data_IF_792454644705
#
_entry.id   IF_792454644705
#
_cell.length_a   1.000
_cell.length_b   1.000
_cell.length_c   1.000
_cell.angle_alpha   90.00
_cell.angle_beta   90.00
_cell.angle_gamma   90.00
#
_symmetry.space_group_name_H-M   'P 1'
#
loop_
_entity.id
_entity.type
_entity.pdbx_description
1 polymer ?
#
# COMPACT_ATOMS: atom_id res chain seq x y z
N UNK A 1 8.10 23.60 46.03
CA UNK A 1 7.68 22.99 45.44
C UNK A 1 7.16 22.93 43.94
N UNK A 2 6.36 24.46 43.41
CA UNK A 2 6.17 24.12 42.60
C UNK A 2 7.09 24.05 40.99
N UNK A 3 7.80 24.59 41.32
CA UNK A 3 9.39 24.64 40.12
C UNK A 3 9.67 23.58 39.85
N UNK A 4 9.63 22.15 40.09
CA UNK A 4 9.78 20.91 39.70
C UNK A 4 9.09 20.36 39.21
N UNK A 5 7.93 20.38 38.50
CA UNK A 5 6.86 19.91 37.43
C UNK A 5 6.91 20.29 36.30
N UNK A 6 7.18 21.72 36.13
CA UNK A 6 7.47 22.18 34.77
C UNK A 6 8.63 21.57 33.95
N UNK A 7 9.80 20.93 34.71
CA UNK A 7 11.43 20.74 33.78
C UNK A 7 11.23 18.88 33.48
N UNK A 8 9.74 18.62 33.79
CA UNK A 8 9.93 16.76 33.43
C UNK A 8 9.33 17.10 31.99
N UNK A 9 7.95 17.85 31.47
CA UNK A 9 7.31 17.74 30.31
C UNK A 9 8.54 18.49 29.25
N UNK A 10 9.28 19.10 29.09
CA UNK A 10 10.07 19.81 28.30
C UNK A 10 11.05 18.84 27.68
N UNK A 11 11.77 17.57 28.73
CA UNK A 11 12.63 16.97 28.48
C UNK A 11 11.59 15.38 27.20
N UNK A 12 10.76 15.92 27.33
CA UNK A 12 10.14 14.58 26.58
C UNK A 12 9.55 14.98 25.32
N UNK A 13 9.60 16.47 24.60
CA UNK A 13 8.99 16.99 22.79
C UNK A 13 9.97 16.62 21.92
N UNK A 14 11.51 17.02 22.23
CA UNK A 14 12.54 16.63 21.65
C UNK A 14 12.72 15.54 20.82
N UNK A 15 12.18 14.26 21.21
CA UNK A 15 12.49 13.20 20.41
C UNK A 15 11.41 12.41 19.78
N UNK A 16 10.07 13.25 19.13
CA UNK A 16 9.19 12.50 18.41
C UNK A 16 9.25 13.51 17.03
N UNK A 17 10.03 13.65 16.49
CA UNK A 17 10.49 13.61 14.39
C UNK A 17 11.01 12.32 14.92
N UNK A 18 10.28 11.59 13.93
CA UNK A 18 10.76 10.43 13.86
C UNK A 18 11.85 10.03 12.84
N UNK A 19 13.09 9.70 13.47
CA UNK A 19 14.05 8.66 12.62
C UNK A 19 14.00 8.39 11.14
N UNK A 20 14.76 8.78 10.44
CA UNK A 20 14.31 8.60 9.41
C UNK A 20 14.24 6.54 8.49
N UNK A 21 13.34 5.80 7.73
CA UNK A 21 13.06 4.67 7.61
C UNK A 21 14.61 4.51 7.19
N UNK A 22 14.72 3.08 7.95
CA UNK A 22 15.60 2.19 7.36
C UNK A 22 15.23 2.10 5.37
N UNK A 23 16.54 2.11 5.07
CA UNK A 23 16.86 2.32 3.59
C UNK A 23 16.80 0.83 2.86
N UNK A 24 16.31 0.38 1.96
CA UNK A 24 15.79 -0.75 1.40
C UNK A 24 15.88 -0.35 -0.52
N UNK A 25 15.70 -1.74 -1.08
CA UNK A 25 15.51 -1.99 -2.33
C UNK A 25 13.82 -1.52 -2.11
N UNK A 26 13.32 -1.82 -1.55
CA UNK A 26 11.54 -1.66 -1.67
C UNK A 26 11.21 -0.25 -0.96
N UNK A 27 12.26 0.16 0.06
CA UNK A 27 11.62 1.89 0.57
C UNK A 27 12.92 2.88 0.51
N UNK A 28 13.02 3.43 -0.93
CA UNK A 28 14.26 4.28 -0.76
C UNK A 28 13.70 5.59 -0.70
N UNK A 29 14.20 6.28 0.31
CA UNK A 29 13.48 7.53 0.10
C UNK A 29 14.69 8.46 0.15
N UNK A 30 15.11 8.18 -0.67
CA UNK A 30 16.88 9.35 -1.24
C UNK A 30 16.25 9.29 -2.73
N UNK A 31 16.22 10.86 -3.21
CA UNK A 31 16.29 11.16 -4.40
C UNK A 31 17.52 11.02 -5.10
N UNK A 32 17.49 9.92 -6.19
CA UNK A 32 18.49 9.59 -7.19
C UNK A 32 19.39 10.59 -7.84
N UNK A 33 20.15 11.20 -8.29
CA UNK A 33 20.77 11.79 -9.17
C UNK A 33 20.28 11.84 -10.48
N UNK A 34 19.56 13.21 -11.17
CA UNK A 34 18.80 13.38 -12.49
C UNK A 34 17.21 13.34 -12.10
N UNK A 35 16.60 12.81 -10.86
CA UNK A 35 15.11 12.89 -10.37
C UNK A 35 15.00 14.32 -9.61
N UNK A 36 13.68 14.40 -9.39
CA UNK A 36 13.13 15.66 -8.44
C UNK A 36 12.81 15.23 -6.93
N UNK A 37 12.34 13.73 -7.19
CA UNK A 37 11.83 13.07 -5.94
C UNK A 37 12.46 11.61 -6.12
N UNK A 38 11.97 11.23 -4.71
CA UNK A 38 12.47 9.79 -4.15
C UNK A 38 11.31 8.74 -4.97
N UNK A 39 12.15 7.65 -5.29
CA UNK A 39 11.02 6.54 -5.95
C UNK A 39 10.12 6.10 -5.06
N UNK A 40 9.88 6.46 -3.86
CA UNK A 40 9.50 5.60 -2.55
C UNK A 40 9.24 6.76 -1.87
N UNK A 41 8.56 8.27 -2.28
CA UNK A 41 8.51 8.74 -1.58
C UNK A 41 7.35 8.85 0.13
N UNK A 42 7.82 9.55 1.29
CA UNK A 42 7.49 9.00 2.38
C UNK A 42 6.35 10.06 2.04
N UNK A 43 4.87 9.99 2.30
CA UNK A 43 3.80 10.86 2.30
C UNK A 43 2.91 10.50 3.54
N UNK A 44 3.40 9.57 4.54
CA UNK A 44 3.03 9.67 6.19
C UNK A 44 4.17 8.92 6.97
N UNK A 45 4.70 9.45 8.32
CA UNK A 45 5.58 9.06 8.63
C UNK A 45 4.60 9.08 10.68
N UNK A 46 4.64 8.02 11.65
CA UNK A 46 4.41 7.96 12.51
C UNK A 46 5.31 7.30 13.51
N UNK A 47 4.95 7.49 14.54
CA UNK A 47 6.09 6.87 15.74
C UNK A 47 4.68 6.85 16.88
N UNK A 48 4.61 5.27 17.57
CA UNK A 48 3.93 4.95 18.53
C UNK A 48 4.97 4.83 19.64
N UNK A 49 4.10 5.24 20.93
CA UNK A 49 4.64 5.94 22.11
C UNK A 49 5.50 5.05 22.88
N UNK A 50 5.24 3.58 22.44
CA UNK A 50 6.11 2.36 22.66
C UNK A 50 6.96 2.67 22.23
N UNK A 51 7.58 3.24 20.84
CA UNK A 51 8.84 3.54 19.78
C UNK A 51 8.33 2.16 18.86
N UNK A 52 7.34 1.77 18.38
CA UNK A 52 7.21 1.25 16.71
C UNK A 52 7.12 2.75 16.16
N UNK A 53 8.03 2.71 14.89
CA UNK A 53 7.95 3.84 14.22
C UNK A 53 7.26 3.32 12.39
N UNK A 54 6.74 3.93 11.78
CA UNK A 54 6.04 3.54 10.57
C UNK A 54 5.99 4.42 9.71
N UNK A 55 6.22 4.25 8.40
CA UNK A 55 6.33 5.05 7.20
C UNK A 55 5.18 4.85 5.68
N UNK A 56 4.63 5.28 5.46
CA UNK A 56 4.06 5.14 4.40
C UNK A 56 4.76 6.06 2.90
N UNK A 57 4.67 4.98 1.83
CA UNK A 57 4.62 5.25 0.81
C UNK A 57 3.39 4.92 -0.41
N UNK A 58 3.09 6.02 -1.81
CA UNK A 58 2.54 4.95 -2.49
C UNK A 58 2.99 3.84 -2.63
N UNK A 59 2.54 2.97 -3.03
CA UNK A 59 3.29 2.00 -4.20
C UNK A 59 3.41 2.25 -5.72
N UNK A 60 4.44 1.68 -6.05
CA UNK A 60 5.13 1.66 -7.01
C UNK A 60 4.37 2.04 -8.58
N UNK A 61 3.07 1.77 -8.56
CA UNK A 61 2.06 2.01 -9.88
C UNK A 61 1.18 3.07 -9.51
N UNK A 62 1.46 4.05 -10.63
CA UNK A 62 0.88 5.73 -10.33
C UNK A 62 -0.67 5.00 -10.97
N UNK A 63 -0.92 4.06 -11.50
CA UNK A 63 -2.00 3.68 -12.48
C UNK A 63 -2.63 2.85 -11.40
N UNK A 64 -3.85 3.50 -11.58
CA UNK A 64 -5.41 2.50 -10.61
C UNK A 64 -5.52 1.48 -11.69
N UNK A 65 -5.49 2.17 -12.77
CA UNK A 65 -5.96 1.38 -14.30
C UNK A 65 -5.36 -0.07 -14.65
N UNK A 66 -4.92 -0.60 -13.65
CA UNK A 66 -4.41 -1.93 -15.02
C UNK A 66 -5.88 -2.93 -15.02
N UNK A 67 -6.01 -3.18 -16.14
CA UNK A 67 -7.07 -3.65 -17.01
C UNK A 67 -8.52 -2.97 -17.82
N UNK A 68 -8.06 -1.97 -19.02
CA UNK A 68 -9.43 -1.40 -19.58
C UNK A 68 -8.60 -1.96 -21.00
N UNK A 69 -8.56 -3.50 -21.65
CA UNK A 69 -8.84 -3.92 -22.80
C UNK A 69 -10.39 -3.46 -22.55
N UNK A 70 -10.88 -1.85 -23.41
CA UNK A 70 -12.48 -1.96 -23.18
C UNK A 70 -12.77 -2.43 -24.74
N UNK A 71 -13.02 -3.11 -24.45
CA UNK A 71 -14.38 -4.13 -24.81
C UNK A 71 -15.44 -3.65 -25.32
N UNK A 72 -15.74 -2.24 -26.36
CA UNK A 72 -17.47 -1.18 -25.85
C UNK A 72 -18.35 -2.21 -25.90
N UNK A 73 -18.07 -3.49 -26.51
CA UNK A 73 -19.37 -4.34 -26.63
C UNK A 73 -19.56 -5.37 -25.94
N UNK A 74 -19.24 -5.57 -24.17
CA UNK A 74 -19.41 -6.17 -23.01
C UNK A 74 -19.57 -5.07 -21.69
N UNK A 75 -20.16 -3.79 -21.63
CA UNK A 75 -20.95 -3.71 -20.58
C UNK A 75 -21.73 -3.82 -19.51
N UNK A 76 -21.85 -5.10 -19.77
CA UNK A 76 -23.01 -5.98 -18.44
C UNK A 76 -21.67 -6.76 -18.03
N UNK A 77 -20.44 -6.77 -17.91
CA UNK A 77 -19.93 -7.56 -17.28
C UNK A 77 -18.73 -7.20 -16.09
N UNK A 78 -19.18 -5.98 -15.72
CA UNK A 78 -18.83 -5.38 -14.18
C UNK A 78 -19.43 -6.10 -12.93
N UNK A 79 -19.97 -6.78 -13.50
CA UNK A 79 -20.78 -7.56 -12.36
C UNK A 79 -19.68 -9.58 -11.43
N UNK A 80 -19.11 -9.37 -12.55
CA UNK A 80 -17.48 -10.52 -12.66
C UNK A 80 -16.59 -10.23 -11.93
N UNK A 81 -16.82 -9.41 -11.01
CA UNK A 81 -15.43 -8.72 -10.54
C UNK A 81 -13.93 -8.77 -11.09
N UNK A 82 -14.08 -8.41 -12.62
CA UNK A 82 -13.21 -7.72 -12.61
C UNK A 82 -13.26 -5.87 -12.97
N UNK A 83 -13.79 -5.52 -12.60
CA UNK A 83 -13.98 -3.66 -12.65
C UNK A 83 -13.49 -3.52 -11.13
N UNK A 84 -13.33 -4.52 -10.26
CA UNK A 84 -13.03 -3.97 -8.77
C UNK A 84 -11.48 -3.39 -8.46
N UNK A 85 -10.55 -3.88 -9.66
CA UNK A 85 -9.11 -3.94 -9.24
C UNK A 85 -8.60 -2.52 -9.79
N UNK A 86 -9.55 -1.50 -10.35
CA UNK A 86 -8.97 -0.86 -11.51
C UNK A 86 -9.47 0.75 -10.19
N UNK A 87 -9.40 0.64 -8.86
CA UNK A 87 -9.54 1.39 -7.68
C UNK A 87 -9.23 0.96 -6.43
N UNK A 88 -7.85 0.19 -6.59
CA UNK A 88 -7.09 0.00 -5.72
C UNK A 88 -6.48 0.74 -5.62
N UNK A 89 -6.25 1.81 -4.20
CA UNK A 89 -4.82 2.26 -4.35
C UNK A 89 -3.81 1.55 -2.92
N UNK A 90 -3.12 1.75 -3.58
CA UNK A 90 -1.89 0.92 -3.33
C UNK A 90 -0.57 1.77 -2.70
N UNK A 91 -0.75 1.32 -0.99
CA UNK A 91 0.56 1.69 -0.43
C UNK A 91 1.05 0.76 0.19
N UNK A 92 2.94 1.15 0.41
CA UNK A 92 3.61 0.59 0.31
C UNK A 92 4.22 0.55 2.47
N UNK A 93 3.75 0.10 3.23
CA UNK A 93 3.87 0.76 4.37
C UNK A 93 5.48 -0.06 5.21
N UNK A 94 6.88 0.67 6.01
CA UNK A 94 7.35 0.06 6.23
C UNK A 94 7.00 0.22 7.80
N UNK A 95 7.63 -0.68 8.47
CA UNK A 95 6.85 -0.51 10.10
C UNK A 95 8.08 -1.09 10.33
N UNK A 96 9.26 -0.39 11.36
CA UNK A 96 9.98 -0.89 12.45
C UNK A 96 9.70 -0.90 13.51
N UNK A 97 9.93 -1.75 14.44
CA UNK A 97 10.71 -2.23 16.14
C UNK A 97 12.02 -1.72 16.34
N UNK A 98 11.23 0.08 17.59
CA UNK A 98 12.36 0.49 18.22
C UNK A 98 12.39 0.70 19.58
N UNK A 99 11.35 -0.19 20.05
CA UNK A 99 11.31 -0.29 21.46
C UNK A 99 12.27 -0.38 22.52
N UNK A 100 12.63 0.46 23.16
CA UNK A 100 14.07 0.43 23.87
C UNK A 100 13.67 -0.82 25.05
N UNK A 101 12.43 -1.35 25.29
CA UNK A 101 12.65 -2.45 26.31
C UNK A 101 12.51 -4.26 25.70
N UNK A 102 12.98 -3.93 24.29
CA UNK A 102 13.71 -5.27 23.44
C UNK A 102 12.55 -6.18 23.33
N UNK A 103 11.02 -5.83 23.60
CA UNK A 103 10.21 -6.79 23.04
C UNK A 103 10.10 -6.75 21.88
N UNK A 104 9.41 -7.89 21.80
CA UNK A 104 9.10 -8.36 20.37
C UNK A 104 7.45 -7.72 20.11
N UNK A 105 7.36 -7.29 18.93
CA UNK A 105 5.40 -6.82 18.01
C UNK A 105 5.61 -7.76 17.36
N UNK A 106 4.02 -7.72 17.67
CA UNK A 106 2.77 -8.39 16.26
C UNK A 106 2.18 -7.10 15.72
N UNK A 107 2.53 -7.27 14.15
CA UNK A 107 1.87 -6.43 13.14
C UNK A 107 1.30 -7.24 12.60
N UNK A 108 0.16 -6.73 12.36
CA UNK A 108 -0.73 -7.06 11.37
C UNK A 108 -1.41 -6.13 10.32
N UNK A 109 -0.63 -6.75 9.23
CA UNK A 109 -1.39 -5.35 7.68
C UNK A 109 -2.73 -5.63 7.74
N UNK A 110 -3.39 -6.75 7.44
CA UNK A 110 -5.37 -6.69 6.99
C UNK A 110 -5.60 -6.09 8.05
N UNK A 111 -5.15 -5.73 9.51
CA UNK A 111 -5.88 -4.83 10.15
C UNK A 111 -6.33 -3.41 9.75
N UNK A 112 -5.06 -3.46 9.21
CA UNK A 112 -5.12 -1.29 8.83
C UNK A 112 -6.41 -1.03 8.15
N UNK A 113 -6.27 0.36 8.73
CA UNK A 113 -7.21 1.14 7.81
C UNK A 113 -6.56 2.37 7.63
N UNK A 114 -7.41 2.82 5.95
CA UNK A 114 -7.13 4.14 6.00
C UNK A 114 -8.56 4.97 6.31
N UNK A 115 -8.20 5.96 6.83
CA UNK A 115 -9.13 7.18 7.34
C UNK A 115 -9.55 8.34 6.28
N UNK A 116 -10.98 8.11 5.54
CA UNK A 116 -11.31 9.16 4.89
C UNK A 116 -11.70 10.72 5.45
N UNK A 117 -10.97 11.85 4.41
CA UNK A 117 -11.74 12.67 4.80
C UNK A 117 -13.15 13.14 5.52
N UNK A 118 -13.74 13.66 6.37
CA UNK A 118 -14.99 14.17 6.66
C UNK A 118 -16.40 14.12 5.66
N UNK A 119 -15.62 14.61 4.44
CA UNK A 119 -16.46 14.96 3.45
C UNK A 119 -16.38 13.91 1.76
N UNK A 120 -15.42 12.71 2.15
CA UNK A 120 -14.95 11.59 1.32
C UNK A 120 -16.37 10.73 1.79
N UNK A 121 -16.97 10.78 2.30
CA UNK A 121 -17.97 9.31 2.70
C UNK A 121 -18.97 9.18 1.70
N UNK A 122 -19.47 10.25 1.16
CA UNK A 122 -20.19 9.45 0.27
C UNK A 122 -19.28 9.01 -1.07
N UNK A 123 -18.08 9.76 -1.46
CA UNK A 123 -17.56 9.25 -2.48
C UNK A 123 -17.25 7.77 -2.29
N UNK A 124 -16.70 7.50 -1.21
CA UNK A 124 -15.92 5.90 -0.78
C UNK A 124 -17.03 4.93 -0.47
N UNK A 125 -18.19 5.58 -0.32
CA UNK A 125 -19.75 4.63 -0.09
C UNK A 125 -20.36 3.89 -1.26
N UNK A 126 -20.67 4.57 -2.39
CA UNK A 126 -20.76 4.73 -3.60
C UNK A 126 -20.12 3.15 -4.27
N UNK A 127 -19.06 2.72 -3.71
CA UNK A 127 -18.50 1.13 -4.50
C UNK A 127 -18.37 0.24 -3.48
N UNK A 128 -19.34 0.16 -2.37
CA UNK A 128 -19.48 -1.28 -1.59
C UNK A 128 -20.39 -2.26 -2.90
N UNK A 129 -19.51 -2.96 -3.29
CA UNK A 129 -19.63 -4.15 -3.84
C UNK A 129 -19.14 -4.95 -2.91
N UNK A 130 -20.42 -5.85 -2.51
CA UNK A 130 -20.23 -7.20 -1.43
C UNK A 130 -20.10 -6.79 -0.40
N UNK A 131 -20.53 -7.37 1.13
CA UNK A 131 -20.55 -6.87 2.37
C UNK A 131 -19.43 -6.92 3.18
N UNK A 132 -17.94 -6.95 2.29
CA UNK A 132 -16.73 -7.11 2.82
C UNK A 132 -16.33 -5.38 2.79
N UNK A 133 -16.76 -5.01 2.88
CA UNK A 133 -16.71 -3.05 2.72
C UNK A 133 -17.78 -2.59 3.94
N UNK A 134 -16.99 -2.44 4.83
CA UNK A 134 -17.84 -2.10 5.97
C UNK A 134 -17.39 -0.33 6.39
N UNK A 135 -17.99 0.18 5.74
CA UNK A 135 -17.53 1.63 6.24
C UNK A 135 -18.37 1.90 7.04
N UNK A 136 -18.28 1.40 8.51
CA UNK A 136 -18.86 2.03 9.56
C UNK A 136 -18.10 3.49 10.01
N UNK A 137 -19.29 3.92 10.22
CA UNK A 137 -19.29 5.70 10.84
C UNK A 137 -18.81 5.44 11.77
N UNK A 138 -17.15 5.53 12.23
CA UNK A 138 -16.77 5.57 13.82
C UNK A 138 -16.78 6.92 14.26
N UNK A 139 -17.54 7.06 15.37
CA UNK A 139 -17.28 8.01 16.13
C UNK A 139 -16.28 8.13 16.91
N UNK A 140 -15.10 8.83 15.98
CA UNK A 140 -13.60 8.59 16.62
C UNK A 140 -13.67 9.56 17.27
N UNK A 141 -13.69 10.98 16.79
CA UNK A 141 -12.58 11.61 17.27
C UNK A 141 -13.69 13.05 18.05
N UNK A 142 -13.88 13.27 18.72
CA UNK A 142 -15.12 14.55 19.75
C UNK A 142 -16.00 14.58 19.40
N UNK A 143 -16.71 13.34 18.43
CA UNK A 143 -18.02 14.16 17.83
C UNK A 143 -17.87 14.01 16.51
N UNK A 144 -16.78 14.22 15.83
CA UNK A 144 -16.52 14.15 14.49
C UNK A 144 -16.34 12.50 14.00
N UNK A 145 -17.44 12.13 12.70
CA UNK A 145 -17.55 10.79 12.10
C UNK A 145 -16.66 11.35 10.97
N UNK A 146 -15.67 10.06 10.87
CA UNK A 146 -14.51 10.13 9.54
C UNK A 146 -15.38 8.25 9.10
N UNK A 147 -15.56 8.35 7.55
CA UNK A 147 -15.48 7.39 7.17
C UNK A 147 -14.07 6.46 7.22
N UNK A 148 -14.06 5.19 7.25
CA UNK A 148 -12.63 4.58 7.11
C UNK A 148 -13.08 3.31 6.03
N UNK A 149 -12.06 2.37 5.55
CA UNK A 149 -11.44 1.57 4.90
C UNK A 149 -10.97 0.41 5.06
N UNK A 150 -11.28 -0.49 5.52
CA UNK A 150 -10.25 -1.96 5.42
C UNK A 150 -9.36 -2.07 4.33
N UNK A 151 -8.43 -2.53 4.44
CA UNK A 151 -7.57 -3.36 3.25
C UNK A 151 -8.55 -4.24 2.61
N UNK A 152 -8.90 -4.25 1.45
CA UNK A 152 -9.44 -4.94 0.40
C UNK A 152 -9.63 -5.93 0.63
N UNK A 153 -10.43 -7.03 0.95
CA UNK A 153 -10.50 -8.41 0.71
C UNK A 153 -11.34 -8.86 -0.88
N UNK A 154 -10.69 -9.23 -1.09
CA UNK A 154 -11.12 -10.03 -2.75
C UNK A 154 -12.62 -10.71 -2.83
N UNK A 155 -12.97 -11.23 -4.05
CA UNK A 155 -14.11 -12.01 -4.06
C UNK A 155 -13.78 -13.52 -3.79
N UNK A 156 -12.40 -13.47 -3.72
CA UNK A 156 -12.10 -15.08 -3.25
C UNK A 156 -12.00 -15.13 -1.54
N UNK A 157 -11.85 -14.37 -1.19
CA UNK A 157 -11.92 -13.97 0.41
C UNK A 157 -10.85 -14.04 0.91
N UNK A 158 -9.72 -13.71 0.21
CA UNK A 158 -7.71 -12.45 0.49
C UNK A 158 -7.92 -11.84 0.83
N UNK A 159 -7.23 -11.23 1.72
CA UNK A 159 -6.80 -10.01 2.21
C UNK A 159 -5.59 -9.32 0.73
N UNK A 160 -5.63 -8.20 0.44
CA UNK A 160 -4.89 -7.18 -0.25
C UNK A 160 -4.03 -6.82 0.68
N UNK A 161 -3.46 -7.58 1.61
CA UNK A 161 -2.01 -7.84 2.67
C UNK A 161 -0.94 -8.17 2.29
N UNK A 162 0.52 -7.89 1.72
CA UNK A 162 1.35 -8.41 1.54
C UNK A 162 2.54 -8.15 2.62
N UNK A 163 3.29 -9.11 2.99
CA UNK A 163 4.55 -8.49 3.79
C UNK A 163 5.71 -9.38 1.88
N UNK A 164 6.46 -8.01 1.99
CA UNK A 164 7.44 -7.86 0.71
C UNK A 164 8.87 -7.92 1.06
N UNK A 165 8.92 -7.66 2.45
CA UNK A 165 10.47 -7.48 3.17
C UNK A 165 10.59 -7.73 4.30
N UNK A 166 11.13 -8.75 4.88
CA UNK A 166 11.92 -8.52 6.38
C UNK A 166 13.29 -8.11 6.38
N UNK A 167 13.64 -7.35 7.00
CA UNK A 167 15.64 -6.50 7.36
C UNK A 167 16.22 -6.98 5.48
N UNK A 168 15.26 -6.07 4.75
CA UNK A 168 15.80 -6.22 3.67
C UNK A 168 15.99 -7.32 2.88
N UNK A 169 15.57 -8.61 3.14
CA UNK A 169 15.07 -10.02 2.61
C UNK A 169 13.95 -10.45 2.26
N UNK A 170 13.77 -10.06 0.95
CA UNK A 170 12.71 -10.09 -0.17
C UNK A 170 12.19 -11.19 0.11
N UNK A 171 10.26 -11.22 -0.07
CA UNK A 171 10.01 -12.71 0.08
C UNK A 171 9.19 -12.49 -1.35
N UNK A 172 10.03 -13.06 -2.02
CA UNK A 172 9.48 -13.42 -3.53
C UNK A 172 8.43 -14.55 -4.11
N UNK A 173 7.60 -14.65 -3.24
CA UNK A 173 6.38 -15.16 -3.30
C UNK A 173 5.39 -14.65 -3.17
N UNK A 174 5.31 -13.23 -2.07
CA UNK A 174 4.29 -12.46 -1.90
C UNK A 174 4.25 -11.20 -2.66
N UNK A 175 4.62 -11.07 -4.61
CA UNK A 175 4.66 -9.90 -5.16
C UNK A 175 3.23 -9.77 -6.09
N UNK A 176 3.13 -10.92 -6.76
CA UNK A 176 1.56 -11.62 -6.89
C UNK A 176 0.68 -12.06 -6.20
N UNK A 177 -0.36 -11.86 -6.75
CA UNK A 177 -1.50 -12.32 -6.65
C UNK A 177 -2.30 -13.81 -6.99
N UNK A 178 -2.62 -15.05 -6.41
CA UNK A 178 -2.63 -15.34 -5.03
C UNK A 178 -1.46 -15.18 -4.21
N UNK A 179 -1.58 -14.53 -3.76
CA UNK A 179 -0.56 -14.36 -2.39
C UNK A 179 0.13 -15.70 -1.63
N UNK A 180 0.91 -16.14 -1.67
CA UNK A 180 1.53 -17.10 -0.74
C UNK A 180 1.23 -17.67 0.77
N UNK A 181 0.51 -18.72 0.88
CA UNK A 181 0.13 -18.36 2.54
C UNK A 181 0.87 -19.50 2.94
N UNK A 182 2.09 -19.95 2.50
CA UNK A 182 2.73 -21.02 2.95
C UNK A 182 3.75 -19.96 4.05
N UNK A 183 4.12 -20.36 5.50
CA UNK A 183 5.09 -19.55 6.33
C UNK A 183 6.14 -19.82 5.50
N UNK A 184 7.13 -18.83 5.51
CA UNK A 184 8.41 -19.33 5.14
C UNK A 184 9.21 -19.13 6.76
N UNK A 185 10.34 -20.89 5.42
CA UNK A 185 10.91 -21.33 7.22
C UNK A 185 12.19 -20.16 6.81
N UNK A 186 12.79 -19.53 6.15
CA UNK A 186 13.86 -18.75 5.91
C UNK A 186 14.17 -18.08 6.81
N UNK A 187 15.53 -17.69 7.42
CA UNK A 187 15.61 -16.42 8.23
C UNK A 187 15.64 -15.56 6.67
N UNK A 188 15.26 -14.01 7.45
CA UNK A 188 14.36 -13.51 8.43
C UNK A 188 13.19 -13.75 7.91
N UNK A 189 12.81 -14.40 7.09
CA UNK A 189 11.38 -14.50 6.83
C UNK A 189 10.58 -15.43 7.47
N UNK A 190 11.53 -16.24 8.48
CA UNK A 190 10.67 -16.81 9.52
C UNK A 190 9.87 -15.80 10.45
N UNK A 191 10.18 -14.70 11.02
CA UNK A 191 9.38 -13.68 11.12
C UNK A 191 7.88 -13.35 10.55
N UNK A 192 7.45 -13.60 9.26
CA UNK A 192 6.01 -13.54 9.17
C UNK A 192 5.07 -14.63 9.49
N UNK A 193 4.43 -14.21 10.45
CA UNK A 193 3.00 -15.62 11.01
C UNK A 193 2.51 -16.39 10.72
N UNK A 194 2.13 -14.76 9.36
CA UNK A 194 0.36 -15.39 8.72
C UNK A 194 1.04 -14.74 7.28
N UNK A 195 1.43 -14.89 6.63
CA UNK A 195 1.60 -14.11 4.88
C UNK A 195 0.18 -13.77 4.71
N UNK A 196 -1.00 -14.42 4.41
CA UNK A 196 -2.05 -14.09 3.67
C UNK A 196 -3.15 -12.79 4.55
N UNK A 197 -2.45 -12.50 5.84
CA UNK A 197 -3.12 -11.38 7.04
C UNK A 197 -2.52 -10.47 7.00
N UNK A 198 -0.51 -10.35 6.49
CA UNK A 198 0.19 -10.02 6.42
C UNK A 198 1.17 -9.74 8.11
N UNK A 199 0.55 -10.29 8.39
CA UNK A 199 1.18 -10.67 10.31
C UNK A 199 2.33 -11.02 10.28
N UNK A 200 3.60 -10.12 11.14
CA UNK A 200 5.03 -10.29 11.15
C UNK A 200 5.16 -9.51 12.73
N UNK A 201 6.27 -10.77 13.29
CA UNK A 201 6.79 -10.68 14.42
C UNK A 201 8.12 -9.79 14.40
N UNK A 202 8.49 -8.79 14.81
CA UNK A 202 9.40 -8.41 14.55
C UNK A 202 10.06 -7.79 15.87
N UNK A 203 11.39 -8.46 15.85
CA UNK A 203 12.11 -8.10 16.91
C UNK A 203 12.90 -6.57 17.20
N UNK A 204 13.82 -6.35 18.28
CA UNK A 204 14.12 -5.04 18.26
C UNK A 204 15.36 -4.73 16.98
N UNK A 205 14.81 -3.44 16.36
CA UNK A 205 15.73 -2.98 15.56
C UNK A 205 15.11 -3.90 13.96
N UNK A 206 14.67 -5.02 14.14
CA UNK A 206 13.62 -5.44 12.84
C UNK A 206 12.83 -4.34 12.29
N UNK A 207 12.56 -4.83 11.28
CA UNK A 207 11.88 -4.01 10.18
C UNK A 207 10.58 -5.28 8.85
N UNK A 208 9.92 -4.50 8.79
CA UNK A 208 9.03 -4.97 7.60
C UNK A 208 8.73 -4.06 6.67
N UNK A 209 8.22 -4.74 5.58
CA UNK A 209 7.65 -3.72 4.26
C UNK A 209 6.62 -4.35 3.74
N UNK A 210 5.48 -4.04 3.95
CA UNK A 210 4.58 -4.26 3.76
C UNK A 210 4.15 -3.52 2.58
N UNK A 211 2.57 -4.88 2.06
CA UNK A 211 1.62 -3.90 0.66
C UNK A 211 0.67 -3.99 1.19
N UNK A 212 -0.14 -2.92 1.28
CA UNK A 212 -1.62 -3.06 1.61
C UNK A 212 -2.75 -2.10 0.24
N UNK A 213 -3.54 -2.54 0.18
CA UNK A 213 -4.77 -2.14 -0.94
C UNK A 213 -5.62 -1.94 -0.32
N UNK A 214 -5.80 -1.19 -0.65
CA UNK A 214 -7.57 -0.27 -0.71
C UNK A 214 -8.65 0.13 -1.99
N UNK A 215 -9.64 -0.39 -1.29
CA UNK A 215 -11.07 0.14 -2.90
C UNK A 215 -11.07 1.75 -2.63
N UNK A 216 -10.38 2.61 -2.91
CA UNK A 216 -10.69 3.73 -3.01
C UNK A 216 -11.00 4.62 -4.12
N UNK A 217 -11.14 3.67 -4.86
CA UNK A 217 -11.39 4.80 -6.57
C UNK A 217 -12.73 4.30 -7.10
N UNK A 218 -13.98 5.59 -7.69
CA UNK A 218 -14.94 5.09 -8.08
C UNK A 218 -14.62 4.79 -9.65
N UNK A 219 -13.67 4.79 -10.14
CA UNK A 219 -13.60 4.43 -11.92
C UNK A 219 -14.33 5.62 -12.70
N UNK A 220 -14.21 6.65 -11.74
CA UNK A 220 -15.07 7.57 -12.71
C UNK A 220 -15.07 8.99 -12.48
N UNK A 221 -13.89 9.44 -11.20
CA UNK A 221 -13.51 10.34 -10.71
C UNK A 221 -11.89 9.89 -10.33
N UNK A 222 -12.10 9.18 -9.75
CA UNK A 222 -10.77 8.75 -8.91
C UNK A 222 -10.27 7.95 -9.99
N UNK A 223 -9.61 7.70 -10.30
CA UNK A 223 -8.70 7.01 -11.54
C UNK A 223 -7.37 6.41 -11.51
N UNK A 224 -6.83 7.70 -10.19
CA UNK A 224 -5.32 7.92 -10.01
C UNK A 224 -5.03 7.63 -8.51
N UNK A 225 -3.94 7.07 -7.72
CA UNK A 225 -3.58 6.85 -6.41
C UNK A 225 -3.46 8.35 -5.93
N UNK A 226 -3.34 9.44 -6.43
CA UNK A 226 -2.81 10.67 -6.08
C UNK A 226 -4.36 11.40 -5.64
N UNK A 227 -5.55 10.77 -6.51
CA UNK A 227 -6.87 10.99 -6.51
C UNK A 227 -7.37 10.72 -5.11
N UNK A 228 -6.99 9.44 -5.27
CA UNK A 228 -7.50 8.40 -4.10
C UNK A 228 -6.96 9.08 -2.44
N UNK A 229 -5.32 9.16 -2.56
CA UNK A 229 -4.68 9.82 -1.39
C UNK A 229 -5.73 11.38 -1.36
N UNK A 230 -6.30 12.09 -1.98
CA UNK A 230 -6.93 13.28 -2.05
C UNK A 230 -7.92 13.26 -1.37
N UNK A 231 -8.66 11.87 -1.10
CA UNK A 231 -10.31 11.13 -0.08
C UNK A 231 -9.46 10.52 1.07
N UNK A 232 -8.31 10.58 1.22
CA UNK A 232 -7.55 10.15 2.50
C UNK A 232 -7.27 11.54 3.32
N UNK A 233 -7.87 11.20 4.59
CA UNK A 233 -7.90 12.93 5.58
C UNK A 233 -5.86 12.70 6.39
N UNK A 234 -5.47 13.79 5.92
CA UNK A 234 -3.95 14.32 6.73
C UNK A 234 -4.48 15.26 7.65
N UNK A 235 -5.42 15.77 8.25
CA UNK A 235 -5.63 16.89 9.25
C UNK A 235 -4.79 16.60 10.56
N UNK A 236 -4.70 17.50 10.62
CA UNK A 236 -3.93 17.62 12.56
C UNK A 236 -5.29 17.72 13.29
N UNK A 237 -6.32 18.00 12.97
CA UNK A 237 -7.73 17.44 13.76
C UNK A 237 -8.02 16.35 14.03
N UNK A 238 -7.40 15.08 13.21
CA UNK A 238 -7.47 13.88 13.87
C UNK A 238 -6.48 13.52 14.54
N UNK A 239 -5.31 14.19 14.51
CA UNK A 239 -4.16 13.96 15.39
C UNK A 239 -4.30 14.41 16.71
N UNK A 240 -4.66 16.05 16.63
CA UNK A 240 -5.24 16.30 17.87
C UNK A 240 -6.28 15.88 18.95
N UNK A 241 -7.39 14.93 18.01
CA UNK A 241 -8.49 14.31 18.23
C UNK A 241 -7.76 12.96 19.10
N UNK A 242 -6.95 12.04 18.20
CA UNK A 242 -6.12 10.49 19.13
C UNK A 242 -5.24 11.74 20.15
N UNK A 243 -4.47 12.27 19.92
CA UNK A 243 -3.76 12.68 21.17
C UNK A 243 -4.94 13.12 22.30
N UNK A 244 -6.09 13.39 21.97
CA UNK A 244 -6.99 14.07 23.60
C UNK A 244 -7.41 12.71 24.13
N UNK A 245 -7.61 11.80 23.27
CA UNK A 245 -8.74 10.40 24.17
C UNK A 245 -8.42 10.23 24.96
N UNK A 246 -8.90 10.13 26.09
CA UNK A 246 -9.05 9.58 27.60
C UNK A 246 -8.52 7.47 27.36
N UNK A 247 -7.91 7.29 27.77
CA UNK A 247 -7.30 6.00 28.30
C UNK A 247 -8.97 5.14 28.55
N UNK A 248 -9.77 4.58 28.25
CA UNK A 248 -11.27 4.54 28.16
C UNK A 248 -11.43 3.03 27.48
N UNK A 249 -10.73 2.29 28.63
CA UNK A 249 -11.49 0.95 29.06
C UNK A 249 -12.74 0.10 27.88
N UNK A 250 -12.98 0.08 26.86
CA UNK A 250 -13.53 -0.67 26.28
C UNK A 250 -12.65 -1.26 25.13
N UNK A 251 -13.02 -2.49 24.22
CA UNK A 251 -12.49 -3.63 24.05
C UNK A 251 -11.30 -3.35 22.45
N UNK A 252 -11.50 -2.21 22.25
CA UNK A 252 -10.09 -2.19 20.90
C UNK A 252 -9.58 -0.60 21.53
N UNK A 253 -8.42 -1.05 22.36
CA UNK A 253 -7.93 -0.08 22.99
C UNK A 253 -7.00 0.28 22.23
N UNK A 254 -7.24 1.63 21.84
CA UNK A 254 -5.71 2.61 20.27
C UNK A 254 -4.64 2.50 20.79
N UNK A 255 -4.20 2.27 22.15
CA UNK A 255 -3.10 2.13 22.76
C UNK A 255 -2.31 1.49 21.72
N UNK A 256 -2.84 0.14 20.89
CA UNK A 256 -2.46 -0.83 20.57
C UNK A 256 -2.60 -0.66 19.16
N UNK A 257 -2.94 0.71 18.61
CA UNK A 257 -3.02 1.21 17.07
C UNK A 257 -2.06 2.55 16.59
N UNK A 258 -0.54 1.87 15.71
CA UNK A 258 -0.22 2.79 15.28
C UNK A 258 -0.37 3.38 14.18
N UNK A 259 -0.42 4.71 14.57
CA UNK A 259 -1.13 5.73 13.84
C UNK A 259 -0.11 6.47 13.19
N UNK A 260 -0.97 7.02 11.24
CA UNK A 260 0.15 7.64 10.49
C UNK A 260 -0.48 8.62 9.98
N UNK A 261 -0.26 9.52 10.05
CA UNK A 261 -0.91 11.09 9.54
C UNK A 261 -0.12 10.93 8.19
N UNK A 262 -1.19 11.34 7.04
CA UNK A 262 -0.56 11.86 6.10
C UNK A 262 -0.24 13.26 5.80
N UNK A 263 0.93 13.42 5.18
CA UNK A 263 1.81 14.90 4.69
C UNK A 263 1.28 15.22 3.82
N UNK A 264 -0.18 15.42 3.81
CA UNK A 264 -0.40 16.54 2.66
C UNK A 264 0.36 17.33 1.66
N UNK A 265 1.14 18.20 2.18
CA UNK A 265 2.06 19.03 1.18
C UNK A 265 3.02 17.74 0.80
N UNK A 266 3.42 16.68 1.45
CA UNK A 266 4.49 16.22 0.57
C UNK A 266 3.87 15.65 -0.71
N UNK A 267 2.41 14.79 -0.26
CA UNK A 267 1.75 14.45 -1.66
C UNK A 267 1.68 15.47 -2.55
N UNK A 268 0.83 16.16 -2.34
CA UNK A 268 0.73 17.50 -3.19
C UNK A 268 1.82 18.13 -3.90
N UNK A 269 2.92 18.08 -3.50
CA UNK A 269 4.68 18.29 -3.95
C UNK A 269 4.83 16.91 -4.95
N UNK A 270 4.47 15.99 -4.79
CA UNK A 270 4.89 14.78 -5.33
C UNK A 270 3.95 14.54 -6.96
N UNK A 271 2.97 15.13 -6.80
CA UNK A 271 2.03 14.90 -7.43
C UNK A 271 1.67 16.41 -8.12
N UNK A 272 2.35 17.13 -8.15
CA UNK A 272 2.32 18.76 -8.68
C UNK A 272 2.29 18.64 -10.29
N UNK A 273 3.24 18.35 -10.65
CA UNK A 273 3.54 17.66 -12.27
C UNK A 273 2.35 17.04 -13.19
N UNK A 274 1.81 15.93 -12.82
CA UNK A 274 0.85 15.49 -13.49
C UNK A 274 -0.40 16.21 -13.14
N UNK A 275 -0.82 16.58 -12.28
CA UNK A 275 -1.91 18.35 -12.02
C UNK A 275 -1.59 19.33 -12.89
N UNK A 276 -0.15 19.79 -13.09
CA UNK A 276 -0.21 20.87 -14.44
C UNK A 276 0.10 20.52 -15.49
N UNK A 277 1.06 19.68 -15.76
CA UNK A 277 1.46 19.51 -16.68
C UNK A 277 0.95 18.26 -17.44
N UNK A 278 0.22 17.11 -16.75
CA UNK A 278 -0.28 15.60 -17.29
C UNK A 278 0.91 14.41 -16.92
N UNK A 279 0.44 13.40 -17.41
CA UNK A 279 1.49 11.71 -17.47
C UNK A 279 2.75 11.85 -17.66
N UNK A 280 2.93 12.72 -18.40
CA UNK A 280 4.76 12.77 -19.26
C UNK A 280 5.57 13.58 -18.16
N UNK A 281 5.27 14.38 -17.83
CA UNK A 281 5.58 15.91 -16.83
C UNK A 281 6.13 15.05 -15.53
N UNK A 282 5.25 14.01 -14.87
CA UNK A 282 5.00 13.21 -14.44
C UNK A 282 6.33 12.07 -14.38
N UNK A 283 6.66 11.80 -15.20
CA UNK A 283 7.31 10.40 -15.86
C UNK A 283 8.50 11.19 -15.91
N UNK A 284 8.84 11.77 -16.24
CA UNK A 284 9.91 12.54 -16.54
C UNK A 284 10.70 12.90 -15.35
N UNK A 285 9.93 14.10 -14.65
CA UNK A 285 10.54 14.08 -13.02
C UNK A 285 10.77 12.65 -11.87
N UNK A 286 10.46 11.73 -11.95
CA UNK A 286 10.04 10.82 -10.62
C UNK A 286 10.84 9.52 -11.86
N UNK A 287 11.46 9.29 -12.92
CA UNK A 287 11.65 8.03 -13.10
C UNK A 287 12.63 8.15 -14.72
N UNK A 288 13.17 9.61 -14.66
CA UNK A 288 14.32 9.88 -16.04
C UNK A 288 13.39 10.05 -17.19
N UNK A 289 14.36 10.85 -17.82
CA UNK A 289 14.03 11.38 -19.65
C UNK A 289 13.82 10.15 -19.89
N UNK A 290 14.80 9.03 -20.18
CA UNK A 290 15.02 8.39 -20.95
C UNK A 290 13.51 7.16 -20.83
N UNK A 291 12.96 7.49 -19.34
CA UNK A 291 11.78 6.43 -19.44
C UNK A 291 10.26 7.05 -20.48
N UNK A 292 10.82 8.54 -20.01
CA UNK A 292 9.49 9.49 -20.74
C UNK A 292 10.09 9.14 -22.34
N UNK A 293 11.05 9.19 -22.69
CA UNK A 293 11.17 8.79 -24.40
C UNK A 293 10.47 7.64 -24.50
N UNK A 294 10.92 6.31 -23.76
CA UNK A 294 10.37 4.93 -24.25
C UNK A 294 8.94 5.35 -24.31
N UNK A 295 8.00 5.69 -23.31
CA UNK A 295 6.69 5.71 -22.97
C UNK A 295 5.89 6.65 -24.17
N UNK A 296 6.52 7.03 -24.97
CA UNK A 296 6.30 8.13 -25.82
C UNK A 296 5.65 7.13 -27.34
N UNK A 297 6.23 5.96 -27.47
CA UNK A 297 5.74 5.19 -28.46
C UNK A 297 4.65 4.41 -28.45
N UNK A 298 3.85 4.21 -29.30
CA UNK A 298 2.56 3.79 -29.04
C UNK A 298 2.39 2.09 -28.67
N UNK A 299 3.46 1.43 -29.07
CA UNK A 299 4.04 -0.19 -28.36
C UNK A 299 4.62 0.34 -27.03
N UNK A 300 5.28 1.10 -26.69
CA UNK A 300 6.04 0.88 -25.60
C UNK A 300 5.65 1.10 -24.11
N UNK A 301 3.57 2.37 -24.28
CA UNK A 301 3.78 1.86 -22.96
C UNK A 301 3.44 0.31 -22.16
N UNK A 302 3.37 -0.43 -22.88
CA UNK A 302 3.59 -1.68 -22.57
C UNK A 302 4.56 -2.25 -21.69
N UNK A 303 5.72 -1.78 -23.10
CA UNK A 303 7.00 -2.21 -22.43
C UNK A 303 8.00 -1.18 -21.44
N UNK A 304 7.20 -0.11 -21.29
CA UNK A 304 7.35 0.19 -19.68
C UNK A 304 7.35 0.14 -18.68
N UNK A 305 5.47 -0.06 -19.14
CA UNK A 305 4.93 -1.15 -17.68
C UNK A 305 5.60 -2.52 -17.48
N UNK A 306 6.04 -3.10 -18.84
CA UNK A 306 6.56 -4.43 -18.24
C UNK A 306 8.16 -4.31 -18.05
N UNK A 307 8.58 -3.05 -18.29
CA UNK A 307 10.19 -2.85 -17.67
C UNK A 307 10.18 -2.04 -16.32
N UNK A 308 9.43 -1.59 -15.86
CA UNK A 308 8.81 -1.19 -14.74
C UNK A 308 8.86 -2.73 -13.60
N UNK A 309 7.73 -3.67 -14.05
CA UNK A 309 7.61 -5.29 -14.38
C UNK A 309 8.99 -5.87 -14.07
N UNK A 310 9.70 -5.68 -14.76
CA UNK A 310 11.15 -6.46 -16.08
C UNK A 310 12.30 -6.62 -14.60
N UNK A 311 12.23 -5.57 -14.24
CA UNK A 311 13.54 -5.26 -12.57
C UNK A 311 12.96 -6.46 -11.83
N UNK A 312 11.12 -6.61 -11.83
CA UNK A 312 10.79 -7.35 -10.85
C UNK A 312 10.60 -9.06 -11.34
N UNK A 313 10.29 -8.88 -12.67
CA UNK A 313 9.91 -10.01 -14.24
C UNK A 313 11.69 -11.26 -14.22
N UNK A 314 12.55 -10.77 -13.71
CA UNK A 314 13.94 -11.17 -14.23
C UNK A 314 13.96 -12.72 -13.13
N UNK A 315 12.85 -12.61 -12.44
CA UNK A 315 12.56 -13.72 -11.63
C UNK A 315 11.19 -14.86 -12.28
N UNK A 316 10.66 -13.99 -13.32
CA UNK A 316 9.36 -14.72 -13.24
C UNK A 316 9.43 -15.90 -14.62
N UNK A 317 10.77 -16.20 -15.77
CA UNK A 317 10.36 -16.97 -16.74
C UNK A 317 11.53 -18.08 -15.78
N UNK A 318 11.13 -18.84 -14.41
CA UNK A 318 11.20 -20.36 -14.22
C UNK A 318 10.10 -21.24 -14.94
N UNK A 319 10.61 -21.71 -15.42
CA UNK A 319 9.81 -23.20 -15.99
C UNK A 319 9.11 -23.66 -14.63
N UNK A 320 9.60 -23.55 -13.46
CA UNK A 320 8.85 -24.23 -11.97
C UNK A 320 7.38 -23.45 -11.92
N UNK A 321 7.43 -22.20 -12.31
CA UNK A 321 6.74 -21.30 -12.15
C UNK A 321 5.51 -21.60 -13.28
N UNK A 322 5.82 -21.63 -14.26
CA UNK A 322 4.74 -22.00 -15.73
C UNK A 322 4.01 -23.33 -15.34
N UNK A 323 5.11 -24.49 -14.39
CA UNK A 323 4.40 -25.97 -13.98
C UNK A 323 3.12 -25.40 -13.27
N UNK A 324 3.67 -24.59 -12.09
CA UNK A 324 2.74 -24.35 -10.86
C UNK A 324 1.56 -23.66 -11.31
N UNK A 325 1.44 -22.59 -12.40
CA UNK A 325 0.63 -22.58 -12.89
C UNK A 325 -0.73 -23.39 -13.80
N UNK A 326 0.19 -24.28 -14.65
CA UNK A 326 -0.42 -25.26 -15.38
C UNK A 326 -1.19 -26.18 -14.21
N UNK A 327 -0.35 -26.45 -13.51
CA UNK A 327 -1.45 -27.68 -12.07
C UNK A 327 -2.50 -26.89 -11.42
N UNK A 328 -2.97 -25.32 -11.11
CA UNK A 328 -3.44 -25.07 -11.31
C UNK A 328 -4.69 -24.75 -11.95
N UNK A 329 -4.96 -24.46 -12.92
CA UNK A 329 -5.45 -24.41 -14.04
C UNK A 329 -6.36 -25.62 -14.07
N UNK A 330 -5.29 -26.91 -14.02
CA UNK A 330 -5.89 -28.10 -14.18
C UNK A 330 -6.86 -28.55 -13.27
N UNK A 331 -6.42 -28.16 -11.74
CA UNK A 331 -7.05 -28.53 -10.51
C UNK A 331 -8.57 -27.42 -10.59
N UNK A 332 -8.57 -26.60 -11.40
CA UNK A 332 -9.94 -25.98 -11.71
C UNK A 332 -10.71 -26.13 -12.50
N UNK A 333 -10.63 -27.17 -13.30
CA UNK A 333 -10.89 -27.92 -14.14
C UNK A 333 -10.85 -27.27 -15.76
N UNK A 334 -10.33 -26.33 -15.45
CA UNK A 334 -9.91 -25.48 -17.36
C UNK A 334 -8.92 -26.63 -18.25
N UNK A 335 -9.67 -26.18 -19.63
CA UNK A 335 -8.19 -27.18 -19.91
C UNK A 335 -7.36 -26.62 -20.06
N UNK A 336 -5.88 -27.30 -20.21
CA UNK A 336 -4.28 -26.76 -20.17
C UNK A 336 -4.04 -25.97 -21.60
N UNK A 337 -4.77 -26.88 -23.10
CA UNK A 337 -4.69 -26.30 -23.75
C UNK A 337 -4.96 -24.70 -24.04
N UNK A 338 -5.96 -24.27 -22.93
CA UNK A 338 -5.76 -23.01 -23.57
C UNK A 338 -4.93 -21.86 -23.19
N UNK A 339 -4.56 -22.42 -21.72
CA UNK A 339 -2.91 -21.37 -21.66
C UNK A 339 -2.17 -21.86 -22.62
N UNK A 340 -1.62 -23.15 -23.10
CA UNK A 340 -1.21 -23.24 -23.95
C UNK A 340 -1.01 -22.57 -25.40
N UNK A 341 -2.07 -22.45 -25.84
CA UNK A 341 -2.25 -21.68 -26.60
C UNK A 341 -2.03 -19.84 -26.57
N UNK A 342 -2.53 -19.49 -25.31
CA UNK A 342 -2.65 -18.18 -25.35
C UNK A 342 -0.93 -18.14 -25.16
N UNK A 343 0.05 -18.84 -24.44
CA UNK A 343 1.53 -18.44 -24.50
C UNK A 343 2.04 -18.69 -25.64
N UNK A 344 1.48 -19.84 -26.54
CA UNK A 344 1.96 -19.96 -28.02
C UNK A 344 1.59 -19.12 -29.40
N UNK A 345 0.38 -18.33 -29.06
CA UNK A 345 0.04 -16.93 -29.75
C UNK A 345 0.66 -16.39 -30.03
N UNK A 346 1.56 -16.42 -31.48
CA UNK A 346 2.60 -15.48 -31.87
C UNK A 346 1.35 -13.53 -31.46
N UNK A 347 1.73 -12.92 -30.96
CA UNK A 347 1.65 -11.96 -30.71
C UNK A 347 1.22 -11.38 -31.69
N UNK A 348 0.15 -10.96 -32.52
CA UNK A 348 -0.15 -9.81 -33.06
C UNK A 348 0.12 -8.53 -33.07
N UNK A 349 1.45 -8.14 -33.01
CA UNK A 349 1.92 -6.83 -33.23
C UNK A 349 3.03 -6.85 -33.47
#
# INVERSE_FOLDING_TARGET
MQSLWDGEHHRKAVHLLPLPPPITSLFDTRTRPGLQFPLTPVFGAGAHADGVGCWVSAGTKIDCTKLLIRDENKVTTVVNGKGALNNLLTLRVLVQNRRRDYSQVLIGGAMARIIGAVNAGERLQKYQVHDSVQLRRMNVLAGITCPYLHVYVDPWGEHRASVLSINGVEYTGNFDSPRSNDTPSAPHLHQIKRPKDAVVALGHGDYAVLELQFLCGDGVNVYFDFQALQLVDGSEDIDRAIGRMPDRGNPTDLSDVLFVPFRRGEIDAYYADIERDGVDAHVRSHYSDRLADISKGNEVSDAVQEWMMKDTKATITSKAHLDRVRELVEKAGFPVDWLDDYLSAPQLF
#
